data_IF_072997224756
#
_entry.id   IF_072997224756
#
_cell.length_a   1.000
_cell.length_b   1.000
_cell.length_c   1.000
_cell.angle_alpha   90.00
_cell.angle_beta   90.00
_cell.angle_gamma   90.00
#
_symmetry.space_group_name_H-M   'P 1'
#
loop_
_entity.id
_entity.type
_entity.pdbx_description
1 polymer ?
#
# COMPACT_ATOMS: atom_id res chain seq x y z
N UNK A 1 -37.90 -54.57 52.11
CA UNK A 1 -38.19 -55.81 51.57
C UNK A 1 -39.52 -56.08 51.20
N UNK A 2 -40.30 -56.63 49.62
CA UNK A 2 -41.33 -56.98 48.71
C UNK A 2 -42.38 -55.57 48.33
N UNK A 3 -41.96 -54.90 47.32
CA UNK A 3 -42.75 -55.58 46.31
C UNK A 3 -44.13 -55.50 46.15
N UNK A 4 -44.82 -54.99 45.42
CA UNK A 4 -46.07 -55.54 44.42
C UNK A 4 -46.50 -53.83 43.65
N UNK A 5 -46.77 -53.84 42.51
CA UNK A 5 -47.58 -54.36 41.56
C UNK A 5 -48.77 -53.55 41.22
N UNK A 6 -49.35 -52.70 40.37
CA UNK A 6 -49.81 -52.62 39.44
C UNK A 6 -51.40 -53.29 39.10
N UNK A 7 -51.90 -52.79 38.88
CA UNK A 7 -52.69 -52.16 37.32
C UNK A 7 -54.07 -51.53 37.28
N UNK A 8 -53.96 -50.49 36.28
CA UNK A 8 -55.08 -50.16 35.45
C UNK A 8 -54.47 -48.85 34.69
N UNK A 9 -54.99 -48.58 33.55
CA UNK A 9 -55.82 -48.89 32.34
C UNK A 9 -55.26 -48.08 30.94
N UNK A 10 -54.67 -48.72 29.55
CA UNK A 10 -54.63 -48.29 28.32
C UNK A 10 -55.76 -47.66 27.75
N UNK A 11 -55.61 -46.88 27.86
CA UNK A 11 -56.08 -46.22 26.15
C UNK A 11 -55.20 -45.38 25.43
N UNK A 12 -55.78 -45.92 24.27
CA UNK A 12 -54.86 -45.63 23.01
C UNK A 12 -55.19 -44.57 22.35
N UNK A 13 -53.99 -43.48 21.87
CA UNK A 13 -54.59 -42.59 20.63
C UNK A 13 -53.02 -42.80 19.78
N UNK A 14 -53.78 -42.79 18.50
CA UNK A 14 -52.55 -42.97 17.48
C UNK A 14 -51.41 -41.65 17.01
N UNK A 15 -50.32 -41.81 17.06
CA UNK A 15 -49.45 -41.07 16.68
C UNK A 15 -49.54 -40.07 15.62
N UNK A 16 -49.98 -39.18 15.75
CA UNK A 16 -50.12 -38.05 14.65
C UNK A 16 -48.89 -37.87 13.76
N UNK A 17 -48.43 -38.52 12.37
CA UNK A 17 -46.97 -37.75 11.61
C UNK A 17 -47.08 -37.04 11.60
N UNK A 18 -46.30 -36.08 12.09
CA UNK A 18 -46.12 -34.82 12.05
C UNK A 18 -44.97 -34.68 10.90
N UNK A 19 -45.67 -34.34 9.36
CA UNK A 19 -44.79 -34.20 8.33
C UNK A 19 -43.57 -33.03 8.43
N UNK A 20 -42.46 -33.33 8.89
CA UNK A 20 -41.32 -32.38 8.90
C UNK A 20 -41.04 -32.37 8.05
N UNK A 21 -41.25 -31.00 7.43
CA UNK A 21 -40.73 -30.20 6.06
C UNK A 21 -38.97 -30.29 6.50
N UNK A 22 -38.05 -30.93 5.87
CA UNK A 22 -36.80 -30.32 5.87
C UNK A 22 -36.41 -29.17 5.37
N UNK A 23 -36.09 -28.54 5.98
CA UNK A 23 -35.39 -27.17 5.70
C UNK A 23 -34.13 -27.62 5.07
N UNK A 24 -33.87 -27.09 3.48
CA UNK A 24 -32.39 -27.46 3.15
C UNK A 24 -31.97 -26.34 3.50
N UNK A 25 -30.64 -26.62 4.26
CA UNK A 25 -29.42 -25.22 4.35
C UNK A 25 -29.14 -24.62 2.99
N UNK A 26 -29.59 -23.65 3.49
CA UNK A 26 -29.30 -22.09 2.61
C UNK A 26 -27.75 -21.97 2.36
N UNK A 27 -26.90 -22.15 1.22
CA UNK A 27 -25.59 -21.75 1.85
C UNK A 27 -25.15 -20.84 2.39
N UNK A 28 -24.84 -20.35 3.50
CA UNK A 28 -24.33 -19.22 3.96
C UNK A 28 -22.97 -18.89 3.25
N UNK A 29 -23.14 -17.50 2.43
CA UNK A 29 -21.51 -17.79 1.86
C UNK A 29 -21.10 -17.15 3.36
N UNK A 30 -19.62 -17.64 2.88
CA UNK A 30 -18.30 -17.68 4.44
C UNK A 30 -18.64 -16.55 4.74
N UNK A 31 -18.37 -15.82 5.86
CA UNK A 31 -17.92 -14.73 6.60
C UNK A 31 -16.30 -14.02 5.82
N UNK A 32 -16.39 -12.82 5.25
CA UNK A 32 -15.16 -12.38 4.68
C UNK A 32 -14.23 -12.80 5.74
N UNK A 33 -12.89 -13.67 5.84
CA UNK A 33 -11.81 -13.15 6.65
C UNK A 33 -11.99 -11.42 7.13
N UNK A 34 -11.35 -11.33 8.27
CA UNK A 34 -11.06 -10.24 9.08
C UNK A 34 -10.45 -9.55 8.03
N UNK A 35 -10.61 -7.85 7.72
CA UNK A 35 -9.86 -6.91 7.38
C UNK A 35 -8.17 -7.02 8.39
N UNK A 36 -7.90 -7.27 8.81
CA UNK A 36 -6.72 -7.72 9.52
C UNK A 36 -5.31 -8.07 8.17
N UNK A 37 -5.28 -6.73 8.49
CA UNK A 37 -3.67 -6.78 7.73
C UNK A 37 -3.48 -6.23 6.37
N UNK A 38 -5.01 -5.40 6.18
CA UNK A 38 -5.17 -4.52 4.34
C UNK A 38 -4.58 -3.29 4.87
N UNK A 39 -3.59 -3.50 3.35
CA UNK A 39 -3.20 -2.24 3.56
C UNK A 39 -3.47 -0.75 3.67
N UNK A 40 -3.23 0.42 4.24
CA UNK A 40 -4.01 1.81 4.89
C UNK A 40 -4.15 2.46 2.95
N UNK A 41 -3.98 2.30 2.52
CA UNK A 41 -3.86 2.70 0.75
C UNK A 41 -4.38 1.91 -0.69
N UNK A 42 -4.52 1.71 -1.36
CA UNK A 42 -4.76 1.17 -2.42
C UNK A 42 -3.76 1.64 -3.60
N UNK A 43 -2.78 0.46 -3.74
CA UNK A 43 -1.59 1.05 -5.05
C UNK A 43 -2.09 -0.14 -5.85
N UNK A 44 -2.28 0.87 -7.30
CA UNK A 44 -2.83 0.41 -8.46
C UNK A 44 -1.16 -0.77 -9.43
N UNK A 45 -1.83 -1.08 -10.05
CA UNK A 45 -0.52 -2.34 -10.76
C UNK A 45 -0.40 -3.84 -10.39
N UNK A 46 0.26 -4.31 -10.96
CA UNK A 46 0.75 -5.40 -10.85
C UNK A 46 2.03 -5.14 -9.85
N UNK A 47 2.98 -4.00 -9.32
CA UNK A 47 3.66 -3.64 -8.66
C UNK A 47 3.20 -3.36 -7.28
N UNK A 48 1.58 -2.72 -7.31
CA UNK A 48 1.06 -2.44 -6.32
C UNK A 48 0.46 -3.66 -5.61
N UNK A 49 0.13 -5.03 -6.47
CA UNK A 49 -0.46 -6.32 -6.02
C UNK A 49 0.68 -6.85 -5.09
N UNK A 50 1.77 -6.89 -5.61
CA UNK A 50 3.07 -6.98 -4.71
C UNK A 50 3.36 -6.34 -3.44
N UNK A 51 3.00 -5.33 -3.49
CA UNK A 51 3.71 -4.43 -2.78
C UNK A 51 2.33 -4.78 -1.19
N UNK A 52 0.82 -4.69 -1.84
CA UNK A 52 -0.01 -4.94 -0.86
C UNK A 52 0.22 -6.39 -0.42
N UNK A 53 0.34 -7.07 -0.84
CA UNK A 53 0.76 -8.62 -0.56
C UNK A 53 1.91 -9.04 1.14
N UNK A 54 2.88 -8.26 0.17
CA UNK A 54 3.92 -8.17 0.99
C UNK A 54 3.66 -7.28 2.37
N UNK A 55 3.00 -6.67 2.64
CA UNK A 55 1.92 -5.30 3.09
C UNK A 55 1.67 -6.18 4.32
N UNK A 56 0.55 -6.85 3.86
CA UNK A 56 -0.77 -7.90 4.47
C UNK A 56 0.56 -8.88 4.95
N UNK A 57 1.19 -10.05 4.73
CA UNK A 57 2.32 -10.83 5.45
C UNK A 57 3.36 -10.04 5.84
N UNK A 58 3.71 -8.70 5.89
CA UNK A 58 4.60 -8.15 7.07
C UNK A 58 4.26 -7.91 8.40
N UNK A 59 2.55 -7.61 8.18
CA UNK A 59 1.63 -6.73 8.84
C UNK A 59 1.48 -8.24 9.91
N UNK A 60 1.20 -9.26 9.27
CA UNK A 60 0.79 -10.85 10.01
C UNK A 60 2.26 -11.20 11.19
N UNK A 61 3.36 -11.04 10.72
CA UNK A 61 4.62 -11.48 11.15
C UNK A 61 5.05 -10.13 11.70
N UNK A 62 4.83 -9.21 12.06
CA UNK A 62 5.18 -7.87 12.68
C UNK A 62 6.12 -7.62 12.47
N UNK A 63 6.46 -7.78 11.35
CA UNK A 63 7.90 -7.32 10.83
C UNK A 63 7.93 -6.14 9.63
N UNK A 64 7.29 -5.35 9.96
CA UNK A 64 6.88 -4.31 9.04
C UNK A 64 8.40 -3.64 9.25
N UNK A 65 8.74 -2.73 10.34
CA UNK A 65 9.88 -1.46 10.01
C UNK A 65 11.21 -2.44 9.45
N UNK A 66 11.51 -3.78 9.56
CA UNK A 66 12.80 -4.43 9.00
C UNK A 66 12.82 -4.79 8.11
N UNK A 67 11.32 -4.91 7.44
CA UNK A 67 10.82 -5.25 5.87
C UNK A 67 11.27 -3.90 5.04
N UNK A 68 10.54 -2.75 5.97
CA UNK A 68 10.96 -1.32 5.26
C UNK A 68 12.32 -0.80 5.31
N UNK A 69 13.26 -1.24 5.75
CA UNK A 69 14.37 -1.05 5.83
C UNK A 69 15.22 -1.94 4.59
N UNK A 70 15.04 -3.05 4.71
CA UNK A 70 15.55 -4.18 4.08
C UNK A 70 15.06 -3.87 2.23
N UNK A 71 13.87 -3.09 2.07
CA UNK A 71 13.21 -2.76 0.65
C UNK A 71 13.98 -1.18 0.37
N UNK A 72 14.13 -0.66 1.06
CA UNK A 72 14.93 0.12 1.09
C UNK A 72 16.31 0.38 0.29
N UNK A 73 16.73 -0.32 1.16
CA UNK A 73 18.70 -0.76 0.93
C UNK A 73 18.23 -1.41 -0.84
N UNK A 74 17.62 -2.50 -1.32
CA UNK A 74 17.40 -2.77 -1.97
C UNK A 74 16.80 -1.73 -3.49
N UNK A 75 16.16 -1.10 -3.00
CA UNK A 75 15.70 -0.32 -4.24
C UNK A 75 16.98 0.82 -3.94
N UNK A 76 17.72 0.92 -3.34
CA UNK A 76 18.97 1.71 -3.56
C UNK A 76 19.74 1.21 -4.23
N UNK A 77 19.88 -0.40 -4.13
CA UNK A 77 21.03 -0.90 -4.72
C UNK A 77 20.78 -1.19 -6.17
N UNK A 78 19.37 -1.66 -6.74
CA UNK A 78 18.80 -1.54 -8.02
C UNK A 78 19.36 0.04 -8.77
N UNK A 79 18.92 1.08 -7.70
CA UNK A 79 18.59 2.40 -8.86
C UNK A 79 20.52 2.60 -8.95
N UNK A 80 21.22 2.29 -8.07
CA UNK A 80 22.53 2.68 -8.29
C UNK A 80 23.33 1.74 -9.63
N UNK A 81 22.87 0.56 -9.68
CA UNK A 81 23.61 -0.61 -10.37
C UNK A 81 22.41 -0.42 -11.58
N UNK A 82 22.54 0.41 -13.04
CA UNK A 82 21.69 0.20 -14.05
C UNK A 82 22.15 -1.14 -14.98
N UNK A 83 23.24 -2.24 -14.86
CA UNK A 83 23.32 -3.58 -15.07
C UNK A 83 22.55 -4.06 -14.41
N UNK A 84 22.23 -4.04 -12.90
CA UNK A 84 21.86 -4.81 -12.26
C UNK A 84 20.13 -4.91 -12.69
N UNK A 85 19.82 -3.68 -12.58
CA UNK A 85 18.28 -3.70 -12.82
C UNK A 85 17.51 -4.05 -14.89
N UNK A 86 18.91 -4.09 -15.69
CA UNK A 86 18.54 -4.71 -17.06
C UNK A 86 18.59 -6.33 -17.04
N UNK A 87 19.90 -7.14 -16.26
CA UNK A 87 19.71 -8.82 -15.52
C UNK A 87 18.07 -9.18 -15.03
N UNK A 88 17.92 -7.90 -13.88
CA UNK A 88 16.57 -8.50 -13.46
C UNK A 88 15.46 -8.20 -13.97
N UNK A 89 15.38 -7.28 -15.30
CA UNK A 89 14.33 -6.88 -16.28
C UNK A 89 14.33 -8.07 -17.29
N UNK A 90 15.77 -9.09 -17.77
CA UNK A 90 15.88 -9.67 -18.72
C UNK A 90 14.63 -11.39 -18.39
N UNK A 91 13.96 -11.44 -19.25
CA UNK A 91 13.15 -13.09 -19.11
C UNK A 91 14.33 -14.11 -19.12
N UNK A 92 15.25 -13.63 -19.93
CA UNK A 92 16.23 -15.34 -20.03
C UNK A 92 17.50 -16.18 -19.26
N UNK A 93 16.88 -15.36 -17.78
CA UNK A 93 17.94 -16.06 -16.83
C UNK A 93 16.83 -17.18 -16.60
N UNK A 94 17.85 -18.36 -15.98
CA UNK A 94 17.60 -19.53 -15.58
C UNK A 94 17.16 -19.55 -14.45
N UNK A 95 16.29 -20.29 -13.85
CA UNK A 95 15.59 -20.75 -12.29
C UNK A 95 17.07 -20.54 -11.17
N UNK A 96 17.76 -21.23 -11.31
CA UNK A 96 19.01 -21.22 -10.76
C UNK A 96 19.93 -20.48 -10.69
N UNK A 97 19.76 -19.27 -11.77
CA UNK A 97 20.87 -18.04 -11.75
C UNK A 97 19.76 -17.06 -10.75
N UNK A 98 18.26 -17.25 -11.09
CA UNK A 98 17.53 -16.44 -10.34
C UNK A 98 18.12 -16.39 -8.87
N UNK A 99 17.88 -17.65 -8.19
CA UNK A 99 17.69 -18.36 -6.93
C UNK A 99 19.15 -17.42 -6.86
N UNK A 100 20.07 -17.80 -7.21
CA UNK A 100 21.56 -17.23 -6.93
C UNK A 100 21.68 -15.49 -6.54
N UNK A 101 20.89 -14.82 -7.53
CA UNK A 101 20.54 -13.77 -7.38
C UNK A 101 19.83 -12.71 -6.54
N UNK A 102 18.79 -13.87 -6.24
CA UNK A 102 17.82 -13.18 -5.31
C UNK A 102 19.05 -13.87 -3.66
N UNK A 103 19.57 -14.53 -3.29
CA UNK A 103 20.33 -15.16 -2.09
C UNK A 103 20.90 -13.72 -2.11
N UNK A 104 22.17 -13.39 -3.44
CA UNK A 104 23.08 -12.51 -3.41
C UNK A 104 22.62 -10.48 -2.55
N UNK A 105 21.29 -10.57 -3.40
CA UNK A 105 20.59 -9.34 -3.15
C UNK A 105 19.68 -8.97 -1.58
N UNK A 106 19.43 -10.64 -0.55
CA UNK A 106 18.76 -10.62 0.19
C UNK A 106 19.99 -10.63 1.54
N UNK A 107 21.67 -11.16 1.37
CA UNK A 107 22.96 -10.67 1.99
C UNK A 107 22.79 -8.99 2.26
N UNK A 108 22.37 -8.48 0.63
CA UNK A 108 23.18 -7.11 1.22
C UNK A 108 21.72 -6.59 1.70
N UNK A 109 20.82 -6.76 1.45
CA UNK A 109 19.26 -6.24 1.69
C UNK A 109 19.50 -6.21 3.74
N UNK A 110 20.35 -6.72 4.28
CA UNK A 110 20.62 -6.69 5.29
C UNK A 110 20.05 -8.54 6.29
N UNK A 111 19.96 -9.09 5.34
CA UNK A 111 20.24 -10.53 6.05
C UNK A 111 19.25 -11.18 6.92
N UNK A 112 17.92 -10.14 7.23
CA UNK A 112 17.03 -10.74 9.25
C UNK A 112 15.63 -10.91 8.46
N UNK A 113 15.11 -10.98 7.60
CA UNK A 113 13.64 -11.26 7.23
C UNK A 113 13.24 -11.95 6.27
N UNK A 114 13.46 -13.40 6.86
CA UNK A 114 12.10 -14.75 6.04
C UNK A 114 11.31 -13.80 5.26
N UNK A 115 10.40 -13.13 5.35
CA UNK A 115 9.39 -12.11 4.84
C UNK A 115 9.92 -11.84 3.35
N UNK A 116 11.20 -11.13 3.72
CA UNK A 116 11.98 -10.46 2.43
C UNK A 116 12.18 -11.93 1.44
N UNK A 117 12.66 -12.69 2.06
CA UNK A 117 13.52 -14.18 1.51
C UNK A 117 12.50 -14.47 0.74
N UNK A 118 11.36 -15.15 1.46
CA UNK A 118 10.30 -15.34 0.46
C UNK A 118 9.65 -14.39 -0.09
N UNK A 119 9.37 -13.21 -0.43
CA UNK A 119 8.72 -12.73 -1.36
C UNK A 119 10.40 -12.50 -2.68
N UNK A 120 11.54 -12.39 -2.58
CA UNK A 120 12.31 -12.05 -3.41
C UNK A 120 12.38 -13.76 -4.32
N UNK A 121 11.82 -14.48 -3.49
CA UNK A 121 11.89 -16.25 -4.22
C UNK A 121 10.52 -16.15 -5.18
N UNK A 122 9.39 -15.60 -4.39
CA UNK A 122 7.84 -15.51 -5.23
C UNK A 122 8.27 -14.81 -6.69
N UNK A 123 8.60 -13.55 -6.26
CA UNK A 123 8.94 -13.18 -7.57
C UNK A 123 10.12 -13.44 -8.72
N UNK A 124 10.85 -14.34 -8.11
CA UNK A 124 11.80 -15.30 -9.22
C UNK A 124 11.30 -16.08 -10.08
N UNK A 125 10.37 -16.97 -8.97
CA UNK A 125 9.37 -18.08 -9.83
C UNK A 125 8.29 -17.35 -10.60
N UNK A 126 7.67 -16.41 -10.07
CA UNK A 126 6.92 -15.51 -11.71
C UNK A 126 7.23 -14.90 -12.60
N UNK A 127 8.71 -14.97 -12.49
CA UNK A 127 9.52 -14.11 -13.60
C UNK A 127 9.10 -12.42 -13.70
N UNK A 128 8.82 -11.91 -11.95
CA UNK A 128 9.02 -10.77 -12.37
C UNK A 128 10.33 -9.98 -11.28
N UNK A 129 11.05 -10.42 -11.03
CA UNK A 129 12.21 -9.29 -10.24
C UNK A 129 12.27 -7.98 -11.22
N UNK A 130 12.04 -7.80 -12.37
CA UNK A 130 12.51 -6.48 -12.84
C UNK A 130 11.39 -5.67 -12.42
N UNK A 131 10.10 -5.98 -11.51
CA UNK A 131 9.52 -5.31 -10.85
C UNK A 131 9.57 -4.40 -9.65
N UNK A 132 11.01 -5.27 -9.56
CA UNK A 132 10.87 -4.75 -7.84
C UNK A 132 11.63 -3.18 -7.49
N UNK A 133 11.77 -2.59 -8.35
CA UNK A 133 11.86 -0.92 -8.03
C UNK A 133 10.89 -0.45 -7.86
N UNK A 134 9.62 -0.78 -8.86
CA UNK A 134 8.10 -0.33 -8.54
C UNK A 134 7.54 -0.80 -7.09
N UNK A 135 7.69 -1.81 -6.68
CA UNK A 135 8.05 -2.64 -5.42
C UNK A 135 7.91 -2.09 -4.66
N UNK A 136 9.53 -1.78 -3.97
CA UNK A 136 10.04 -1.03 -3.64
C UNK A 136 9.66 0.31 -2.95
N UNK A 137 9.11 1.22 -4.66
CA UNK A 137 8.06 2.30 -4.51
C UNK A 137 7.17 2.43 -3.72
N UNK A 138 5.93 1.52 -4.18
CA UNK A 138 4.99 1.48 -3.44
C UNK A 138 4.62 1.17 -2.41
N UNK A 139 5.50 0.34 -1.84
CA UNK A 139 5.63 -0.37 -0.66
C UNK A 139 5.86 0.76 0.70
N UNK A 140 6.89 1.88 -0.11
CA UNK A 140 7.44 2.89 0.46
C UNK A 140 6.17 4.05 0.68
N UNK A 141 5.10 3.92 0.00
CA UNK A 141 3.65 4.85 -0.17
C UNK A 141 3.09 4.01 1.33
N UNK A 142 2.66 2.69 1.40
CA UNK A 142 2.42 1.86 1.63
C UNK A 142 2.62 2.55 3.17
N UNK A 143 3.70 2.21 3.17
CA UNK A 143 4.36 2.52 4.97
C UNK A 143 4.61 3.65 5.47
N UNK A 144 4.28 5.10 4.65
CA UNK A 144 4.21 6.22 4.88
C UNK A 144 2.74 6.33 5.35
N UNK A 145 1.91 5.80 4.77
CA UNK A 145 0.30 6.26 4.57
C UNK A 145 0.03 5.18 6.00
N UNK A 146 0.56 4.29 6.58
CA UNK A 146 0.18 3.27 7.55
C UNK A 146 0.91 4.13 8.96
N UNK A 147 2.27 5.02 8.74
CA UNK A 147 2.56 6.19 9.80
C UNK A 147 2.14 7.14 9.83
N UNK A 148 1.34 7.27 8.99
CA UNK A 148 -0.12 8.88 9.13
C UNK A 148 1.03 9.73 8.61
N UNK A 149 1.98 9.54 7.36
CA UNK A 149 2.79 10.81 6.97
C UNK A 149 2.29 10.98 5.60
N UNK A 150 2.08 12.36 5.07
CA UNK A 150 1.19 12.74 3.95
C UNK A 150 2.50 13.48 3.06
N UNK A 151 2.98 13.22 1.83
CA UNK A 151 3.88 13.59 1.25
C UNK A 151 3.18 15.24 0.71
N UNK A 152 4.15 15.80 0.61
CA UNK A 152 3.76 17.09 0.26
C UNK A 152 4.72 17.54 -0.57
N UNK A 153 4.44 17.90 -1.83
CA UNK A 153 5.37 18.50 -3.20
C UNK A 153 5.19 20.04 -3.72
N UNK A 154 6.55 20.08 -3.12
CA UNK A 154 6.26 22.15 -3.22
C UNK A 154 6.63 22.34 -4.25
N UNK A 155 6.72 22.53 -5.42
CA UNK A 155 6.99 23.33 -6.52
C UNK A 155 7.08 24.92 -6.82
N UNK A 156 8.52 25.36 -7.24
CA UNK A 156 9.15 27.05 -7.08
C UNK A 156 9.87 26.91 -7.76
N UNK A 157 9.88 28.67 -8.56
CA UNK A 157 10.48 28.96 -9.36
C UNK A 157 11.97 29.38 -8.95
N UNK A 158 11.94 29.31 -7.93
CA UNK A 158 13.89 29.09 -6.99
C UNK A 158 13.67 28.21 -6.01
N UNK A 159 14.80 27.44 -5.45
CA UNK A 159 14.78 27.15 -4.21
C UNK A 159 14.54 27.84 -3.07
N UNK A 160 13.38 27.38 -2.41
CA UNK A 160 13.04 27.97 -1.24
C UNK A 160 14.03 27.48 0.14
N UNK A 161 14.37 28.91 1.05
CA UNK A 161 14.95 29.22 2.04
C UNK A 161 14.30 28.16 3.28
N UNK A 162 15.07 27.40 4.16
CA UNK A 162 14.42 26.73 5.14
C UNK A 162 13.26 27.87 5.68
N UNK A 163 13.69 28.81 6.51
CA UNK A 163 12.38 29.39 7.01
C UNK A 163 11.16 29.57 5.89
N UNK A 164 10.94 29.61 4.97
CA UNK A 164 9.65 29.81 4.19
C UNK A 164 9.08 28.28 4.15
N UNK A 165 10.21 26.88 4.22
CA UNK A 165 9.71 25.61 4.04
C UNK A 165 8.95 25.30 5.96
N UNK A 166 9.58 26.32 6.61
CA UNK A 166 9.17 25.41 7.93
C UNK A 166 7.51 26.30 8.06
N UNK A 167 7.64 27.23 7.57
CA UNK A 167 6.53 28.16 7.38
C UNK A 167 5.23 27.63 6.89
N UNK A 168 5.37 27.01 5.41
CA UNK A 168 4.53 26.08 4.56
C UNK A 168 4.28 24.95 5.75
N UNK A 169 5.06 24.31 5.85
CA UNK A 169 4.90 23.04 6.73
C UNK A 169 4.00 23.29 8.38
N UNK A 170 3.64 24.33 8.80
CA UNK A 170 2.94 24.91 9.73
C UNK A 170 1.55 25.05 9.33
N UNK A 171 1.53 25.80 8.01
CA UNK A 171 0.38 26.50 7.48
C UNK A 171 -0.37 25.32 7.17
N UNK A 172 0.18 24.33 6.37
CA UNK A 172 -0.82 23.25 5.56
C UNK A 172 -0.83 22.42 7.27
N UNK A 173 0.03 22.00 7.85
CA UNK A 173 -0.70 21.03 8.75
C UNK A 173 -2.02 21.64 9.92
N UNK A 174 -1.79 23.15 10.04
CA UNK A 174 -3.03 23.52 10.32
C UNK A 174 -4.28 23.31 9.21
N UNK A 175 -3.28 22.91 8.14
CA UNK A 175 -4.99 22.97 7.23
C UNK A 175 -5.71 22.17 7.42
N UNK A 176 -7.33 22.17 6.94
CA UNK A 176 -7.99 20.49 6.46
C UNK A 176 -7.11 19.83 5.51
N UNK A 177 -6.32 20.03 5.03
CA UNK A 177 -5.68 19.25 4.09
C UNK A 177 -5.05 17.99 4.24
N UNK A 178 -4.50 18.52 5.66
CA UNK A 178 -3.47 16.97 6.01
C UNK A 178 -4.18 15.64 6.90
N UNK A 179 -6.01 16.55 7.64
CA UNK A 179 -6.32 15.08 8.59
C UNK A 179 -5.29 15.51 10.20
N UNK A 180 -6.31 16.15 11.00
CA UNK A 180 -5.52 16.12 12.69
C UNK A 180 -4.49 15.03 12.87
N UNK A 181 -3.19 15.39 13.09
CA UNK A 181 -2.45 14.47 13.51
C UNK A 181 -1.40 13.68 12.91
N UNK A 182 -1.25 14.09 11.23
CA UNK A 182 -0.53 13.46 10.23
C UNK A 182 0.50 14.10 10.36
N UNK A 183 1.68 13.67 9.95
CA UNK A 183 3.36 14.13 9.86
C UNK A 183 3.39 14.51 8.25
N UNK A 184 3.54 15.66 8.05
CA UNK A 184 4.23 16.12 6.36
C UNK A 184 5.71 15.63 6.10
N UNK A 185 6.08 15.18 5.11
CA UNK A 185 6.94 14.59 4.54
C UNK A 185 7.13 15.92 3.15
N UNK A 186 7.78 16.57 3.38
CA UNK A 186 7.87 17.54 2.30
C UNK A 186 9.08 17.89 1.45
N UNK A 187 9.04 17.47 0.01
CA UNK A 187 9.51 17.00 -0.93
C UNK A 187 9.55 18.91 -2.16
N UNK A 188 10.79 19.42 -1.85
CA UNK A 188 11.23 20.49 -2.86
C UNK A 188 11.47 20.39 -4.47
N UNK A 189 10.70 20.67 -5.08
CA UNK A 189 11.15 20.67 -5.99
C UNK A 189 11.39 22.43 -7.08
N UNK A 190 12.05 22.21 -7.93
CA UNK A 190 12.12 23.40 -8.65
C UNK A 190 12.03 23.30 -10.09
N UNK A 191 11.01 23.65 -10.30
CA UNK A 191 11.03 24.32 -12.25
C UNK A 191 10.86 25.43 -12.27
N UNK A 192 11.49 26.02 -13.04
CA UNK A 192 11.61 27.43 -13.62
C UNK A 192 10.95 27.64 -14.44
N UNK A 193 9.53 26.96 -15.23
CA UNK A 193 8.60 27.26 -16.01
C UNK A 193 7.56 27.86 -15.20
N UNK A 194 7.21 28.01 -13.98
CA UNK A 194 6.07 28.71 -13.39
C UNK A 194 6.37 29.99 -13.02
N UNK A 195 7.67 30.93 -14.00
CA UNK A 195 8.37 32.16 -13.70
C UNK A 195 7.74 32.75 -12.42
N UNK A 196 7.22 32.60 -11.55
CA UNK A 196 7.55 33.15 -10.00
C UNK A 196 5.96 32.07 -9.09
N UNK A 197 5.68 32.37 -7.87
CA UNK A 197 5.42 32.08 -7.15
C UNK A 197 5.29 30.62 -6.57
N UNK A 198 4.54 29.87 -5.99
CA UNK A 198 4.55 28.20 -5.67
C UNK A 198 3.21 27.39 -6.26
N UNK A 199 3.73 26.07 -6.68
CA UNK A 199 2.44 24.75 -6.22
C UNK A 199 2.51 24.04 -5.26
N UNK A 200 1.41 23.79 -4.43
CA UNK A 200 1.87 23.05 -3.25
C UNK A 200 0.85 21.98 -3.50
N UNK A 201 1.28 20.44 -3.91
CA UNK A 201 0.74 19.19 -3.96
C UNK A 201 0.88 18.38 -2.71
N UNK A 202 -0.40 18.27 -1.45
CA UNK A 202 -0.49 17.53 -1.04
C UNK A 202 -1.48 15.84 -1.10
N UNK A 203 -1.05 15.20 -0.77
CA UNK A 203 -1.72 13.69 -1.86
C UNK A 203 -2.11 13.71 -2.88
N UNK A 204 -3.85 13.81 -3.03
CA UNK A 204 -4.46 14.04 -4.26
C UNK A 204 -5.08 15.87 -4.18
N UNK A 205 -4.81 16.47 -3.47
CA UNK A 205 -4.91 17.95 -3.43
C UNK A 205 -3.74 19.17 -4.17
N UNK A 206 -4.19 19.98 -5.25
CA UNK A 206 -3.54 20.47 -5.42
C UNK A 206 -3.62 21.92 -5.36
N UNK A 207 -3.04 23.16 -4.46
CA UNK A 207 -3.25 24.56 -4.50
C UNK A 207 -1.93 25.06 -5.21
N UNK A 208 -2.30 25.68 -6.38
CA UNK A 208 -1.85 26.30 -7.22
C UNK A 208 -1.66 27.71 -7.56
N UNK A 209 -0.76 28.59 -6.78
CA UNK A 209 -0.52 29.61 -6.70
C UNK A 209 0.37 30.42 -7.67
N UNK A 210 0.69 29.68 -8.61
CA UNK A 210 1.73 30.04 -9.78
C UNK A 210 1.47 31.27 -10.25
N UNK A 211 2.26 32.00 -10.99
CA UNK A 211 2.33 33.11 -11.85
C UNK A 211 1.71 32.92 -12.89
N UNK A 212 2.71 32.09 -13.61
CA UNK A 212 2.37 31.10 -15.00
C UNK A 212 0.80 30.93 -15.24
N UNK A 213 0.09 30.54 -13.97
CA UNK A 213 -1.12 29.78 -14.46
C UNK A 213 -2.21 30.92 -14.17
N UNK A 214 -1.89 32.28 -13.47
CA UNK A 214 -2.24 33.50 -13.20
C UNK A 214 -2.47 34.01 -14.53
N UNK A 215 -1.30 34.45 -15.39
CA UNK A 215 -1.12 34.77 -16.63
C UNK A 215 -1.74 33.80 -17.29
N UNK A 216 -1.89 32.79 -18.04
CA UNK A 216 -2.52 31.81 -18.50
C UNK A 216 -4.23 32.34 -18.50
N UNK A 217 -4.78 32.33 -17.38
CA UNK A 217 -6.10 32.43 -17.08
C UNK A 217 -6.76 34.03 -17.78
N UNK A 218 -5.42 34.61 -16.88
CA UNK A 218 -6.07 36.21 -17.75
C UNK A 218 -6.07 36.29 -19.35
N UNK A 219 -5.01 35.90 -19.82
CA UNK A 219 -4.91 35.52 -21.96
C UNK A 219 -5.99 34.85 -21.76
N UNK A 220 -6.52 33.35 -21.37
CA UNK A 220 -8.00 32.81 -21.96
C UNK A 220 -9.21 33.71 -21.37
N UNK A 221 -9.64 34.72 -20.27
CA UNK A 221 -10.43 35.25 -20.20
C UNK A 221 -10.22 36.63 -21.34
N UNK A 222 -9.05 37.04 -22.47
CA UNK A 222 -9.21 37.88 -22.70
C UNK A 222 -9.20 37.50 -24.11
N UNK A 223 -9.40 36.38 -24.35
CA UNK A 223 -9.38 35.31 -25.91
C UNK A 223 -11.15 35.10 -25.78
N UNK A 224 -11.38 34.74 -24.85
CA UNK A 224 -12.48 34.64 -24.84
C UNK A 224 -13.95 35.45 -25.17
N UNK A 225 -13.31 36.43 -24.72
CA UNK A 225 -14.42 37.81 -25.03
C UNK A 225 -13.93 38.69 -26.13
N UNK A 226 -13.25 37.69 -27.25
CA UNK A 226 -13.65 38.80 -28.25
C UNK A 226 -13.77 37.74 -29.46
#
# INVERSE_FOLDING_TARGET
>A
MFSRQALRAVRATAPQRALALRAAPVRAFAAAAGTEGQPPITVFGLDGTYASALYTAASKSSSLDPTAKALANLGAIVEKDTKLSQILAAPTLTPEDKSAIVAELNKHAGGSSATVKNFLDTLAENNRLGLLQGVCSKFGQIMAAARGEVEMTVTSAQALDSKTLSRLETAVAKSSYVGQGKKLKVTNQVNPDIVGGLVVEVGDRTIDLSVSSRIAKMNKLLTDTL
#
